data_IF_462593024799
#
_entry.id   IF_462593024799
#
_cell.length_a   1.000
_cell.length_b   1.000
_cell.length_c   1.000
_cell.angle_alpha   90.00
_cell.angle_beta   90.00
_cell.angle_gamma   90.00
#
_symmetry.space_group_name_H-M   'P 1'
#
loop_
_entity.id
_entity.type
_entity.pdbx_description
1 polymer ?
#
# COMPACT_ATOMS: atom_id res chain seq x y z
N UNK A 1 13.96 -19.48 2.43
CA UNK A 1 13.96 -17.35 2.94
C UNK A 1 12.77 -16.60 2.03
N UNK A 2 11.94 -16.54 3.26
CA UNK A 2 10.38 -15.53 2.47
C UNK A 2 10.44 -14.30 2.72
N UNK A 3 10.42 -13.74 1.18
CA UNK A 3 10.08 -12.31 1.36
C UNK A 3 9.08 -11.51 0.59
N UNK A 4 8.87 -10.48 1.38
CA UNK A 4 7.36 -9.32 0.83
C UNK A 4 6.72 -9.75 1.83
N UNK A 5 6.17 -10.79 1.47
CA UNK A 5 5.00 -11.65 2.27
C UNK A 5 5.31 -12.94 2.65
N UNK A 6 5.46 -13.04 3.66
CA UNK A 6 5.22 -14.68 4.45
C UNK A 6 4.48 -15.63 4.02
N UNK A 7 5.12 -16.71 4.03
CA UNK A 7 4.13 -18.36 3.91
C UNK A 7 4.04 -18.66 5.18
N UNK A 8 3.48 -18.65 6.00
CA UNK A 8 3.28 -19.09 7.25
C UNK A 8 2.94 -20.45 7.44
N UNK A 9 3.55 -21.60 8.03
CA UNK A 9 3.65 -23.14 7.61
C UNK A 9 4.51 -23.85 6.86
N UNK A 10 5.42 -22.93 5.86
CA UNK A 10 5.85 -23.74 5.00
C UNK A 10 7.17 -23.56 5.66
N UNK A 11 8.28 -24.36 5.69
CA UNK A 11 9.53 -24.46 6.25
C UNK A 11 10.50 -23.69 5.54
N UNK A 12 11.05 -22.42 6.61
CA UNK A 12 12.33 -21.57 6.04
C UNK A 12 12.90 -21.41 6.47
N UNK A 13 13.80 -20.29 5.93
CA UNK A 13 15.49 -20.15 7.01
C UNK A 13 15.54 -18.38 7.65
N UNK A 14 15.04 -17.89 6.88
CA UNK A 14 13.97 -16.39 7.19
C UNK A 14 13.03 -15.57 6.63
N UNK A 15 12.43 -14.81 7.34
CA UNK A 15 11.25 -13.84 6.25
C UNK A 15 12.14 -12.18 6.39
N UNK A 16 12.47 -11.38 5.18
CA UNK A 16 12.77 -10.53 4.80
C UNK A 16 11.81 -9.43 4.38
N UNK A 17 10.71 -8.65 5.20
CA UNK A 17 10.08 -7.96 4.52
C UNK A 17 9.46 -6.37 5.58
N UNK A 18 8.55 -5.81 4.94
CA UNK A 18 7.79 -4.90 5.95
C UNK A 18 6.68 -5.85 6.86
N UNK A 19 6.46 -5.32 8.31
CA UNK A 19 4.80 -5.40 8.79
C UNK A 19 4.46 -5.26 8.15
N UNK A 20 3.03 -5.72 7.07
CA UNK A 20 2.24 -5.69 5.91
C UNK A 20 0.73 -5.05 6.86
N UNK A 21 0.88 -5.80 8.25
CA UNK A 21 -0.26 -4.85 9.20
C UNK A 21 0.30 -3.99 9.66
N UNK A 22 1.36 -3.58 9.97
CA UNK A 22 1.37 -1.79 10.63
C UNK A 22 1.52 -1.51 9.24
N UNK A 23 1.80 -1.41 7.97
CA UNK A 23 1.92 -0.37 6.68
C UNK A 23 0.16 -0.43 6.51
N UNK A 24 -0.63 -1.42 6.78
CA UNK A 24 -1.84 -0.85 6.75
C UNK A 24 -2.28 -0.01 7.40
N UNK A 25 -2.25 0.09 8.76
CA UNK A 25 -2.52 0.91 9.60
C UNK A 25 -1.90 2.09 10.00
N UNK A 26 -0.66 2.77 9.28
CA UNK A 26 -0.30 3.88 9.08
C UNK A 26 -0.52 3.92 7.55
N UNK A 27 -1.14 3.18 6.83
CA UNK A 27 -2.24 3.73 5.48
C UNK A 27 -3.23 4.41 6.31
N UNK A 28 -4.07 4.36 7.12
CA UNK A 28 -5.11 4.75 7.55
C UNK A 28 -5.08 5.77 8.39
N UNK A 29 -4.22 5.66 9.11
CA UNK A 29 -3.42 6.59 10.59
C UNK A 29 -3.56 7.95 8.95
N UNK A 30 -2.30 7.77 8.24
CA UNK A 30 -2.31 9.12 7.49
C UNK A 30 -3.72 9.24 6.81
N UNK A 31 -4.24 8.41 5.72
CA UNK A 31 -5.32 8.38 5.71
C UNK A 31 -6.82 9.65 6.22
N UNK A 32 -6.61 9.46 7.71
CA UNK A 32 -7.25 10.06 8.86
C UNK A 32 -6.77 11.70 9.08
N UNK A 33 -5.80 11.50 9.06
CA UNK A 33 -4.65 12.79 9.38
C UNK A 33 -4.71 13.83 8.51
N UNK A 34 -4.81 13.38 7.00
CA UNK A 34 -4.81 13.89 5.83
C UNK A 34 -6.48 14.68 5.52
N UNK A 35 -7.38 13.99 5.77
CA UNK A 35 -8.70 14.34 5.96
C UNK A 35 -9.21 15.35 7.00
N UNK A 36 -8.34 15.08 8.39
CA UNK A 36 -8.53 16.48 9.09
C UNK A 36 -10.18 16.42 9.80
N UNK A 37 -11.18 15.08 10.29
CA UNK A 37 -11.71 14.95 10.55
C UNK A 37 -13.42 15.38 9.88
N UNK A 38 -13.10 15.22 8.31
CA UNK A 38 -13.94 15.08 7.21
C UNK A 38 -14.59 13.89 7.56
N UNK A 39 -16.12 13.69 7.41
CA UNK A 39 -16.86 12.61 7.53
C UNK A 39 -16.83 12.14 6.16
N UNK A 40 -17.24 10.95 5.53
CA UNK A 40 -17.76 10.41 4.27
C UNK A 40 -17.02 8.80 3.91
N UNK A 41 -16.89 9.08 2.69
CA UNK A 41 -16.54 7.29 1.88
C UNK A 41 -14.68 7.23 1.09
N UNK A 42 -14.69 6.55 1.41
CA UNK A 42 -13.54 6.36 0.65
C UNK A 42 -13.17 4.46 -0.24
N UNK A 43 -12.33 4.50 -1.19
CA UNK A 43 -12.22 3.29 -2.03
C UNK A 43 -11.11 2.65 -1.74
N UNK A 44 -11.00 1.67 -2.05
CA UNK A 44 -9.93 0.37 -1.61
C UNK A 44 -9.30 -0.18 -2.88
N UNK A 45 -8.71 -0.28 -3.18
CA UNK A 45 -8.01 -0.81 -4.44
C UNK A 45 -7.16 -2.26 -4.05
N UNK A 46 -7.32 -3.61 -3.80
CA UNK A 46 -6.98 -4.43 -3.57
C UNK A 46 -6.36 -5.33 -4.53
N UNK A 47 -4.97 -5.97 -4.70
CA UNK A 47 -4.96 -6.27 -5.91
C UNK A 47 -4.97 -8.05 -5.80
N UNK A 48 -4.43 -9.18 -5.10
CA UNK A 48 -5.41 -10.23 -4.40
C UNK A 48 -5.62 -10.31 -3.04
N UNK A 49 -6.37 -10.56 -2.33
CA UNK A 49 -6.95 -11.15 -1.20
C UNK A 49 -6.03 -12.75 -0.78
N UNK A 50 -5.70 -13.59 -1.98
CA UNK A 50 -5.55 -14.27 -1.23
C UNK A 50 -3.57 -14.25 -1.04
N UNK A 51 -2.91 -13.14 -1.79
CA UNK A 51 -1.83 -12.65 -1.12
C UNK A 51 -2.22 -12.06 0.25
N UNK A 52 -1.20 -12.97 0.97
CA UNK A 52 -1.29 -12.78 2.43
C UNK A 52 -0.69 -11.19 2.68
N UNK A 53 -0.14 -10.60 2.37
CA UNK A 53 0.57 -9.17 2.58
C UNK A 53 -0.46 -8.21 2.13
N UNK A 54 -1.30 -8.75 1.16
CA UNK A 54 -2.41 -7.35 1.38
C UNK A 54 -3.63 -7.35 2.29
N UNK A 55 -3.87 -8.59 2.34
CA UNK A 55 -5.18 -8.81 3.59
C UNK A 55 -4.16 -8.40 4.55
N UNK A 56 -3.33 -8.52 5.14
CA UNK A 56 -2.75 -7.92 6.26
C UNK A 56 -2.67 -6.35 6.33
N UNK A 57 -2.55 -5.90 5.43
CA UNK A 57 -2.52 -4.45 5.13
C UNK A 57 -3.88 -3.76 5.04
N UNK A 58 -4.83 -4.29 4.14
CA UNK A 58 -6.63 -4.05 4.21
C UNK A 58 -7.11 -4.50 5.42
N UNK A 59 -6.60 -5.28 6.43
CA UNK A 59 -6.91 -5.43 7.80
C UNK A 59 -6.76 -4.64 8.94
N UNK A 60 -5.04 -4.15 8.79
CA UNK A 60 -4.73 -2.76 9.63
C UNK A 60 -5.71 -1.59 9.02
N UNK A 61 -5.66 -1.27 7.81
CA UNK A 61 -6.21 0.08 7.68
C UNK A 61 -7.69 -0.25 8.09
N UNK A 62 -8.59 -1.16 8.07
CA UNK A 62 -9.62 -1.24 8.56
C UNK A 62 -10.07 -1.11 9.98
N UNK A 63 -8.80 -1.69 10.86
CA UNK A 63 -8.64 -1.53 12.15
C UNK A 63 -8.32 -0.24 12.79
N UNK A 64 -7.70 0.21 12.00
CA UNK A 64 -7.28 2.16 12.23
C UNK A 64 -8.41 2.96 12.14
N UNK A 65 -9.33 2.75 11.19
CA UNK A 65 -10.36 3.77 10.88
C UNK A 65 -11.76 2.95 11.69
N UNK A 66 -11.99 1.85 12.04
CA UNK A 66 -13.02 1.27 13.29
C UNK A 66 -12.35 2.35 14.68
N UNK A 67 -11.06 2.17 15.10
CA UNK A 67 -10.38 2.92 16.23
C UNK A 67 -10.38 3.97 16.52
N UNK A 68 -9.67 5.22 15.10
CA UNK A 68 -9.42 6.07 15.43
C UNK A 68 -10.03 7.54 14.52
N UNK A 69 -11.08 6.93 13.22
CA UNK A 69 -11.43 7.66 12.24
C UNK A 69 -12.97 7.11 11.94
N UNK A 70 -14.04 6.72 12.76
CA UNK A 70 -15.22 6.17 12.60
C UNK A 70 -16.07 6.79 11.96
N UNK A 71 -15.53 8.13 11.96
CA UNK A 71 -16.51 8.81 10.68
C UNK A 71 -16.05 8.71 8.75
N UNK A 72 -15.13 8.10 8.70
CA UNK A 72 -14.81 7.56 7.51
C UNK A 72 -15.00 5.90 7.25
N UNK A 73 -15.62 5.50 6.20
CA UNK A 73 -16.21 4.41 5.90
C UNK A 73 -15.66 4.13 4.60
N UNK A 74 -15.26 3.10 4.22
CA UNK A 74 -14.82 2.12 2.85
C UNK A 74 -15.84 1.66 2.22
N UNK A 75 -16.50 2.46 1.42
CA UNK A 75 -17.96 2.37 0.72
C UNK A 75 -17.58 1.37 -0.55
N UNK A 76 -16.16 0.93 -1.33
CA UNK A 76 -15.98 0.12 -2.64
C UNK A 76 -14.46 -0.16 -2.02
N UNK A 77 -14.52 -1.58 -2.15
CA UNK A 77 -12.94 -2.12 -1.91
C UNK A 77 -12.88 -3.47 -3.37
N UNK A 78 -12.46 -2.89 -3.84
CA UNK A 78 -12.56 -3.86 -5.65
C UNK A 78 -11.04 -4.93 -5.83
N UNK A 79 -11.36 -5.95 -5.60
CA UNK A 79 -10.37 -7.06 -5.78
C UNK A 79 -9.65 -6.85 -7.27
N UNK A 80 -8.52 -6.15 -7.64
CA UNK A 80 -8.03 -6.20 -9.34
C UNK A 80 -7.48 -6.91 -10.09
N UNK A 81 -6.95 -8.44 -9.13
CA UNK A 81 -5.92 -9.82 -9.59
C UNK A 81 -5.10 -8.93 -10.05
N UNK A 82 -4.35 -8.00 -9.66
CA UNK A 82 -3.30 -6.88 -10.35
C UNK A 82 -3.30 -6.61 -11.36
N UNK A 83 -4.68 -6.68 -12.25
CA UNK A 83 -4.53 -5.83 -13.74
C UNK A 83 -5.30 -3.99 -13.33
N UNK A 84 -4.30 -3.15 -14.07
CA UNK A 84 -4.06 -2.38 -13.81
C UNK A 84 -5.37 -1.20 -14.47
N UNK A 85 -6.39 -2.07 -15.62
CA UNK A 85 -7.79 -1.36 -16.13
C UNK A 85 -8.75 -1.86 -15.23
N UNK A 86 -8.90 -3.02 -14.80
CA UNK A 86 -9.61 -3.00 -13.35
C UNK A 86 -9.75 -1.60 -12.52
N UNK A 87 -8.51 -1.43 -11.89
CA UNK A 87 -8.21 -0.35 -11.19
C UNK A 87 -8.97 0.91 -11.48
N UNK A 88 -8.49 1.21 -12.85
CA UNK A 88 -9.05 2.25 -13.52
C UNK A 88 -10.36 2.38 -13.61
N UNK A 89 -11.40 1.20 -14.46
CA UNK A 89 -12.79 1.00 -14.09
C UNK A 89 -13.41 1.66 -12.90
N UNK A 90 -12.99 0.39 -12.19
CA UNK A 90 -13.66 1.11 -10.39
C UNK A 90 -13.55 2.37 -9.94
N UNK A 91 -12.16 2.87 -10.52
CA UNK A 91 -11.83 3.97 -9.85
C UNK A 91 -13.06 5.25 -10.43
N UNK A 92 -13.03 5.34 -12.21
CA UNK A 92 -13.98 5.96 -12.27
C UNK A 92 -15.40 5.75 -11.73
N UNK A 93 -15.80 4.50 -11.72
CA UNK A 93 -17.41 4.22 -11.10
C UNK A 93 -17.23 4.59 -9.60
N UNK A 94 -15.94 4.83 -9.22
CA UNK A 94 -16.21 5.33 -7.56
C UNK A 94 -16.56 6.92 -7.37
N UNK A 95 -15.33 7.50 -8.40
CA UNK A 95 -15.79 8.79 -9.03
C UNK A 95 -16.98 9.22 -9.38
N UNK A 96 -17.70 8.70 -10.23
CA UNK A 96 -18.65 9.19 -10.57
C UNK A 96 -19.99 8.50 -9.75
N UNK A 97 -20.08 7.66 -9.18
CA UNK A 97 -21.46 7.17 -7.95
C UNK A 97 -21.03 8.39 -6.24
N UNK A 98 -19.92 8.80 -6.50
CA UNK A 98 -19.59 9.69 -5.30
C UNK A 98 -18.36 10.39 -5.54
N UNK A 99 -19.24 11.61 -6.11
CA UNK A 99 -18.66 12.83 -6.38
C UNK A 99 -17.58 13.48 -5.62
N UNK A 100 -17.46 13.42 -4.21
CA UNK A 100 -17.19 13.77 -2.32
C UNK A 100 -16.32 12.53 -2.56
N UNK A 101 -16.31 11.68 -3.36
CA UNK A 101 -14.95 10.72 -2.31
C UNK A 101 -14.16 11.35 -1.95
N UNK A 102 -13.39 10.81 -0.10
CA UNK A 102 -12.45 11.49 0.31
C UNK A 102 -11.33 10.67 0.15
N UNK A 103 -11.24 9.94 -0.20
CA UNK A 103 -9.64 9.20 -0.02
C UNK A 103 -10.13 8.00 -0.84
N UNK A 104 -8.51 6.90 -1.67
CA UNK A 104 -8.63 6.17 -1.78
C UNK A 104 -6.95 5.31 -1.29
N UNK A 105 -6.99 4.26 -1.23
CA UNK A 105 -6.04 3.60 -0.60
C UNK A 105 -5.81 2.14 -1.62
N UNK A 106 -4.58 2.59 -2.43
CA UNK A 106 -4.47 1.32 -3.15
C UNK A 106 -3.14 0.38 -2.25
N UNK A 107 -3.85 -0.78 -1.77
CA UNK A 107 -3.36 -1.62 -0.95
C UNK A 107 -1.88 -2.33 -1.87
N UNK A 108 -2.03 -2.72 -3.17
CA UNK A 108 -0.85 -3.40 -3.57
C UNK A 108 -0.47 -3.36 -5.46
N UNK A 109 -0.82 -3.23 -5.88
CA UNK A 109 -0.74 -3.20 -7.07
C UNK A 109 -1.99 -2.43 -7.82
N UNK A 110 -1.95 -1.79 -9.52
CA UNK A 110 -3.25 -1.13 -9.79
C UNK A 110 -3.05 0.16 -9.67
N UNK A 111 -1.96 0.73 -8.91
CA UNK A 111 -1.81 2.38 -8.76
C UNK A 111 -2.25 2.97 -10.00
N UNK A 112 -1.35 2.73 -11.24
CA UNK A 112 -1.54 3.39 -12.37
C UNK A 112 -3.09 3.63 -13.10
N UNK A 113 -3.77 2.87 -12.48
CA UNK A 113 -5.12 3.11 -13.04
C UNK A 113 -6.10 3.99 -12.74
N UNK A 114 -5.82 3.59 -10.94
CA UNK A 114 -6.37 4.90 -9.96
C UNK A 114 -5.67 6.26 -10.45
N UNK A 115 -4.28 6.35 -10.60
CA UNK A 115 -3.76 7.73 -11.15
C UNK A 115 -4.32 8.25 -12.37
N UNK A 116 -4.86 6.98 -13.54
CA UNK A 116 -4.95 7.53 -14.84
C UNK A 116 -6.52 7.65 -14.78
N UNK A 117 -7.53 7.23 -13.60
CA UNK A 117 -8.39 7.68 -13.42
C UNK A 117 -8.79 9.11 -12.89
N UNK A 118 -7.94 9.14 -12.15
CA UNK A 118 -7.60 10.82 -11.44
C UNK A 118 -7.67 11.95 -12.46
N UNK A 119 -6.75 11.65 -13.26
CA UNK A 119 -5.87 12.61 -14.24
C UNK A 119 -7.41 12.70 -15.45
N UNK A 120 -8.18 11.66 -15.63
CA UNK A 120 -8.93 12.01 -16.57
C UNK A 120 -10.02 12.10 -15.96
N UNK A 121 -10.42 11.76 -14.81
CA UNK A 121 -11.93 12.57 -14.41
C UNK A 121 -11.52 13.64 -13.82
N UNK A 122 -10.88 14.24 -13.46
CA UNK A 122 -10.59 15.97 -13.06
C UNK A 122 -11.33 16.16 -12.06
N UNK A 123 -11.96 15.66 -10.90
CA UNK A 123 -12.98 15.86 -10.00
C UNK A 123 -12.85 16.84 -9.17
N UNK A 124 -13.68 17.37 -8.96
CA UNK A 124 -13.97 19.21 -8.11
C UNK A 124 -12.90 19.04 -7.01
N UNK A 125 -12.79 17.94 -6.27
CA UNK A 125 -11.55 17.59 -5.21
C UNK A 125 -11.20 16.58 -6.08
N UNK A 126 -10.11 16.91 -5.84
CA UNK A 126 -8.69 15.19 -5.91
C UNK A 126 -8.84 14.43 -4.06
N UNK A 127 -9.26 12.97 -4.52
CA UNK A 127 -9.50 12.25 -3.25
C UNK A 127 -7.85 12.45 -2.86
N UNK A 128 -8.03 12.22 -1.25
CA UNK A 128 -6.79 11.82 -0.99
C UNK A 128 -5.86 10.44 -1.54
N UNK A 129 -5.13 10.25 -2.33
CA UNK A 129 -4.40 9.03 -2.55
C UNK A 129 -3.04 8.49 -2.31
N UNK A 130 -3.52 7.57 -1.36
CA UNK A 130 -2.09 6.41 -0.63
C UNK A 130 -2.12 5.58 -1.39
N UNK A 131 -0.54 5.00 -1.84
CA UNK A 131 -0.53 3.78 -2.24
C UNK A 131 1.12 2.76 -1.55
N UNK A 132 1.03 1.90 -1.89
CA UNK A 132 2.60 1.27 -1.65
C UNK A 132 3.83 1.33 -3.04
N UNK A 133 4.90 0.96 -2.30
CA UNK A 133 6.10 0.98 -3.71
C UNK A 133 6.38 2.38 -4.17
N UNK A 134 7.93 2.97 -4.35
CA UNK A 134 8.23 3.94 -4.81
C UNK A 134 8.47 3.47 -5.95
N UNK A 135 8.51 3.67 -7.09
CA UNK A 135 8.52 3.61 -8.80
C UNK A 135 8.84 4.55 -9.01
N UNK A 136 9.06 4.08 -11.07
CA UNK A 136 9.34 6.10 -11.42
C UNK A 136 8.20 6.15 -11.94
N UNK A 137 7.27 5.29 -11.98
CA UNK A 137 5.52 5.97 -12.07
C UNK A 137 4.76 6.51 -11.00
N UNK A 138 5.45 6.02 -9.58
CA UNK A 138 4.49 6.59 -8.16
C UNK A 138 5.54 7.94 -7.74
N UNK A 139 6.43 7.78 -8.40
CA UNK A 139 7.46 9.43 -8.34
C UNK A 139 6.55 10.37 -8.71
N UNK A 140 6.38 9.99 -10.08
CA UNK A 140 5.40 10.92 -11.48
C UNK A 140 4.53 11.60 -10.74
N UNK A 141 3.80 10.75 -10.25
CA UNK A 141 2.09 11.00 -9.70
C UNK A 141 2.91 11.65 -8.17
N UNK A 142 3.50 11.61 -7.63
CA UNK A 142 3.86 12.70 -6.43
C UNK A 142 4.11 13.97 -6.57
N UNK A 143 4.73 13.87 -8.10
CA UNK A 143 5.38 15.16 -8.63
C UNK A 143 4.27 16.24 -9.07
N UNK A 144 3.62 15.29 -9.39
CA UNK A 144 2.41 15.51 -10.91
C UNK A 144 0.91 15.76 -9.96
N UNK A 145 1.10 15.76 -8.58
CA UNK A 145 0.12 16.03 -7.21
C UNK A 145 -0.98 14.81 -7.29
N UNK A 146 -1.31 13.71 -8.44
CA UNK A 146 -2.31 12.81 -8.37
C UNK A 146 -2.08 11.92 -7.11
N UNK A 147 -0.59 11.81 -6.80
CA UNK A 147 -0.71 11.00 -5.45
C UNK A 147 0.03 11.35 -4.31
N UNK A 148 -0.73 11.44 -3.29
CA UNK A 148 -0.15 12.36 -1.55
C UNK A 148 1.13 11.46 -0.98
N UNK A 149 0.76 9.92 -1.03
CA UNK A 149 1.82 9.46 0.20
C UNK A 149 2.26 7.89 -0.92
N UNK A 150 3.41 7.55 -0.88
CA UNK A 150 3.89 6.22 -0.85
C UNK A 150 4.41 5.75 -0.06
N UNK A 151 4.09 4.64 0.97
CA UNK A 151 4.26 3.51 1.53
C UNK A 151 5.37 2.72 0.97
N UNK A 152 6.78 3.02 0.91
CA UNK A 152 8.14 2.29 -0.12
C UNK A 152 8.72 1.81 1.10
N UNK A 153 8.32 0.16 0.79
CA UNK A 153 8.86 -1.07 1.26
C UNK A 153 10.50 -1.43 1.51
N UNK A 154 11.07 -0.47 1.16
CA UNK A 154 12.68 -0.40 0.60
C UNK A 154 12.98 -1.73 -0.12
N UNK A 155 12.58 -2.13 -1.02
CA UNK A 155 12.98 -3.16 -1.67
C UNK A 155 14.34 -3.74 -2.33
N UNK A 156 15.28 -2.66 -2.09
CA UNK A 156 16.60 -2.47 -2.27
C UNK A 156 17.06 -3.73 -1.03
N UNK A 157 16.57 -2.68 0.15
CA UNK A 157 17.55 -3.04 1.27
C UNK A 157 16.64 -5.06 1.92
N UNK A 158 15.37 -5.19 1.09
CA UNK A 158 14.70 -6.18 1.46
C UNK A 158 15.20 -7.18 0.49
N UNK A 159 16.07 -6.99 -0.66
CA UNK A 159 17.23 -7.96 -1.47
C UNK A 159 18.18 -8.08 -0.53
N UNK A 160 18.87 -7.13 -0.70
CA UNK A 160 20.45 -7.34 0.49
C UNK A 160 20.36 -8.28 1.56
N UNK A 161 19.21 -7.72 2.30
CA UNK A 161 19.13 -8.53 3.52
C UNK A 161 18.57 -9.89 2.98
N UNK A 162 17.90 -10.18 2.05
CA UNK A 162 17.61 -11.96 1.66
C UNK A 162 18.54 -12.26 1.60
N UNK A 163 19.58 -11.75 0.42
CA UNK A 163 21.09 -12.25 0.16
C UNK A 163 21.35 -13.24 1.26
N UNK A 164 22.17 -11.92 2.55
CA UNK A 164 22.81 -11.92 3.49
C UNK A 164 21.93 -13.47 4.57
N UNK A 165 20.71 -13.53 4.72
CA UNK A 165 20.12 -14.49 4.75
C UNK A 165 20.23 -15.67 4.27
N UNK A 166 20.28 -15.62 3.26
CA UNK A 166 20.33 -17.23 2.59
C UNK A 166 21.70 -17.89 2.21
N UNK A 167 22.79 -16.58 2.58
CA UNK A 167 24.12 -17.06 2.53
C UNK A 167 24.61 -17.83 4.10
N UNK A 168 24.09 -16.91 5.10
CA UNK A 168 23.91 -17.60 6.30
C UNK A 168 23.16 -18.52 6.73
N UNK A 169 22.26 -19.19 5.61
CA UNK A 169 21.37 -20.11 6.13
C UNK A 169 22.20 -21.51 5.27
N UNK A 170 22.64 -21.12 4.32
CA UNK A 170 24.17 -22.05 3.48
C UNK A 170 24.90 -22.17 4.45
N UNK A 171 25.52 -21.36 5.14
CA UNK A 171 27.09 -21.38 5.81
C UNK A 171 26.86 -21.98 7.36
N UNK A 172 25.56 -22.02 7.71
CA UNK A 172 25.38 -22.63 8.91
C UNK A 172 24.38 -23.57 9.03
N UNK A 173 24.79 -24.47 9.93
CA UNK A 173 24.15 -26.03 10.14
C UNK A 173 22.75 -25.62 11.28
N UNK A 174 22.64 -24.68 12.36
CA UNK A 174 22.03 -24.01 12.93
C UNK A 174 20.56 -23.39 12.56
N UNK A 175 19.54 -23.72 11.91
CA UNK A 175 18.40 -23.03 11.74
C UNK A 175 18.15 -21.90 12.99
N UNK A 176 18.60 -20.60 12.30
CA UNK A 176 18.06 -19.07 13.04
C UNK A 176 16.53 -18.88 11.63
N UNK A 177 15.18 -18.78 12.75
CA UNK A 177 14.17 -18.15 12.20
C UNK A 177 14.36 -16.63 12.46
N UNK A 178 14.94 -15.91 11.96
CA UNK A 178 15.34 -14.60 11.84
C UNK A 178 14.36 -13.95 11.09
N UNK A 179 13.19 -13.30 11.75
CA UNK A 179 12.98 -11.95 10.63
C UNK A 179 13.27 -10.86 10.89
N UNK A 180 13.78 -10.70 9.91
CA UNK A 180 14.34 -9.16 9.34
C UNK A 180 13.18 -8.14 8.85
N UNK A 181 12.42 -7.64 9.98
CA UNK A 181 11.42 -6.23 9.46
C UNK A 181 12.48 -5.25 8.99
N UNK A 182 11.87 -5.10 8.01
CA UNK A 182 12.05 -3.66 7.34
C UNK A 182 11.09 -2.14 7.83
N UNK A 183 11.50 -1.38 8.69
CA UNK A 183 11.00 -0.12 8.60
C UNK A 183 10.56 0.21 6.79
N UNK A 184 9.31 0.58 7.32
CA UNK A 184 8.56 1.39 5.55
C UNK A 184 8.98 2.92 5.25
N UNK A 185 9.16 3.55 3.86
CA UNK A 185 9.48 4.40 4.50
C UNK A 185 8.52 5.68 3.85
N UNK A 186 7.54 6.52 4.09
CA UNK A 186 7.13 7.46 4.43
C UNK A 186 7.78 8.04 2.98
N UNK A 187 6.96 8.56 1.77
CA UNK A 187 6.98 9.35 0.58
C UNK A 187 6.04 9.92 0.34
N UNK A 188 6.39 11.40 0.68
CA UNK A 188 5.60 12.32 0.08
C UNK A 188 6.11 13.40 -1.35
N UNK A 189 5.93 14.04 -1.80
CA UNK A 189 5.93 15.22 -3.17
C UNK A 189 7.40 15.41 -2.43
N UNK A 190 7.69 16.46 -0.92
CA UNK A 190 8.92 16.92 -0.68
C UNK A 190 10.25 16.48 -0.24
N UNK A 191 9.50 14.70 0.26
CA UNK A 191 11.12 14.22 0.97
C UNK A 191 11.30 12.61 -1.12
N UNK A 192 10.33 13.06 -1.82
CA UNK A 192 11.06 12.29 -3.22
C UNK A 192 12.26 12.32 -3.20
N UNK A 193 13.10 11.10 -3.09
CA UNK A 193 15.03 11.11 -3.20
C UNK A 193 15.02 11.24 -4.62
N UNK A 194 16.08 12.63 -4.99
CA UNK A 194 16.53 13.05 -6.38
C UNK A 194 17.48 12.06 -6.84
N UNK A 195 17.18 11.56 -8.06
CA UNK A 195 18.11 10.55 -8.90
C UNK A 195 19.92 11.18 -8.86
#
# INVERSE_FOLDING_TARGET
VTLVSDVPGAPRSAYVGIDNRVAGRTAALLMGRFLGGRTGHLAMVVGSRSYRGHEEREMGFRSVLSEEFPNLTVTSAVEINDEPDISYTATMKALHNEPELLGIYCVGAGRSGVAKALLEAKPQRKPVFVCHDLTRATRGYLVDDLLDVVIDQNARLIAEQSVIRLLGSIASSAPYLTRKLIEPRLVFKENVPVQ
#
